data_IF_515205998381
#
_entry.id   IF_515205998381
#
_cell.length_a   1.000
_cell.length_b   1.000
_cell.length_c   1.000
_cell.angle_alpha   90.00
_cell.angle_beta   90.00
_cell.angle_gamma   90.00
#
_symmetry.space_group_name_H-M   'P 1'
#
loop_
_entity.id
_entity.type
_entity.pdbx_description
1 polymer ?
#
# COMPACT_ATOMS: atom_id res chain seq x y z
N UNK A 1 -6.46 -22.99 -2.47
CA UNK A 1 -7.21 -21.80 -3.18
C UNK A 1 -5.76 -21.65 -4.03
N UNK A 2 -6.05 -21.39 -5.65
CA UNK A 2 -5.30 -21.00 -6.45
C UNK A 2 -4.39 -19.60 -6.11
N UNK A 3 -3.24 -19.57 -6.37
CA UNK A 3 -2.28 -18.21 -5.34
C UNK A 3 -1.98 -17.63 -6.79
N UNK A 4 -2.26 -16.23 -6.78
CA UNK A 4 -1.72 -15.91 -8.42
C UNK A 4 -0.25 -15.51 -7.87
N UNK A 5 -0.19 -15.76 -9.40
CA UNK A 5 1.34 -15.77 -9.98
C UNK A 5 1.96 -14.61 -9.94
N UNK A 6 1.32 -13.72 -10.68
CA UNK A 6 1.42 -12.05 -11.04
C UNK A 6 0.41 -10.97 -10.19
N UNK A 7 1.07 -10.08 -9.20
CA UNK A 7 0.32 -9.22 -8.64
C UNK A 7 0.54 -7.69 -9.33
N UNK A 8 -0.16 -6.81 -9.67
CA UNK A 8 0.00 -5.57 -10.23
C UNK A 8 -0.59 -4.58 -8.89
N UNK A 9 -0.23 -3.93 -8.43
CA UNK A 9 -0.14 -2.92 -7.20
C UNK A 9 -0.27 -1.67 -7.80
N UNK A 10 -1.29 -1.20 -7.76
CA UNK A 10 -1.83 0.47 -7.85
C UNK A 10 -1.80 1.35 -6.51
N UNK A 11 -1.43 2.65 -6.71
CA UNK A 11 -1.39 3.21 -5.64
C UNK A 11 -1.12 4.76 -6.24
N UNK A 12 -2.13 6.09 -5.17
CA UNK A 12 -2.21 7.32 -5.36
C UNK A 12 -1.35 7.87 -4.32
N UNK A 13 -0.35 6.96 -3.82
CA UNK A 13 0.67 7.35 -3.14
C UNK A 13 1.89 7.46 -3.83
N UNK A 14 2.43 8.60 -4.54
CA UNK A 14 3.78 8.43 -5.11
C UNK A 14 5.09 7.90 -3.95
N UNK A 15 5.17 8.07 -3.16
CA UNK A 15 6.02 7.80 -2.28
C UNK A 15 6.04 6.66 -1.57
N UNK A 16 5.05 6.12 -1.34
CA UNK A 16 4.50 4.71 -1.05
C UNK A 16 5.35 3.85 -2.54
N UNK A 17 5.04 4.13 -3.81
CA UNK A 17 5.59 3.66 -5.01
C UNK A 17 6.79 3.97 -4.95
N UNK A 18 7.55 4.66 -5.14
CA UNK A 18 8.57 4.76 -5.27
C UNK A 18 9.56 4.20 -3.91
N UNK A 19 9.28 3.89 -2.94
CA UNK A 19 9.65 3.26 -1.50
C UNK A 19 9.75 1.95 -2.55
N UNK A 20 8.71 1.20 -3.05
CA UNK A 20 8.30 -0.29 -2.89
C UNK A 20 9.06 -0.31 -4.32
N UNK A 21 9.59 0.16 -5.28
CA UNK A 21 10.18 0.69 -6.47
C UNK A 21 11.93 0.34 -6.06
N UNK A 22 11.76 0.66 -4.66
CA UNK A 22 13.44 0.67 -4.40
C UNK A 22 14.55 2.25 -4.67
N UNK A 23 13.25 3.31 -5.30
CA UNK A 23 13.94 4.39 -5.86
C UNK A 23 14.03 5.16 -4.47
N UNK A 24 13.02 5.23 -3.19
CA UNK A 24 13.39 6.08 -2.17
C UNK A 24 13.48 5.28 -0.90
N UNK A 25 13.76 5.63 0.43
CA UNK A 25 14.30 5.22 1.69
C UNK A 25 13.03 5.50 2.45
N UNK A 26 12.63 4.59 3.04
CA UNK A 26 11.58 4.83 4.34
C UNK A 26 12.35 5.47 4.96
N UNK A 27 11.99 6.68 5.98
CA UNK A 27 12.44 7.78 7.26
C UNK A 27 12.36 7.39 8.20
N UNK A 28 10.75 6.94 8.76
CA UNK A 28 9.94 6.68 9.84
C UNK A 28 10.43 5.09 10.35
N UNK A 29 10.17 4.67 11.28
CA UNK A 29 10.29 3.78 12.01
C UNK A 29 9.33 2.82 11.98
N UNK A 30 7.92 2.74 11.49
CA UNK A 30 7.25 2.28 11.89
C UNK A 30 6.97 2.11 9.64
N UNK A 31 7.60 2.83 9.10
CA UNK A 31 7.47 2.81 7.84
C UNK A 31 8.29 1.65 7.11
N UNK A 32 9.68 1.61 8.13
CA UNK A 32 10.39 0.26 7.51
C UNK A 32 10.06 -0.86 7.74
N UNK A 33 8.99 -0.73 9.38
CA UNK A 33 9.05 -2.00 9.58
C UNK A 33 7.41 -2.37 8.90
N UNK A 34 6.36 -1.86 8.28
CA UNK A 34 5.79 -2.20 6.88
C UNK A 34 6.48 -2.38 5.67
N UNK A 35 7.29 -2.10 5.41
CA UNK A 35 8.13 -2.29 4.38
C UNK A 35 8.57 -3.83 4.76
N UNK A 36 9.13 -4.09 5.74
CA UNK A 36 9.86 -5.36 5.56
C UNK A 36 8.78 -6.39 5.86
N UNK A 37 7.68 -6.03 6.09
CA UNK A 37 6.50 -7.28 6.39
C UNK A 37 6.25 -7.41 4.75
N UNK A 38 6.23 -6.08 3.97
CA UNK A 38 5.57 -6.16 1.98
C UNK A 38 6.66 -7.01 2.00
N UNK A 39 8.05 -6.81 1.77
CA UNK A 39 9.17 -7.89 1.24
C UNK A 39 8.85 -9.14 1.47
N UNK A 40 8.50 -9.36 2.52
CA UNK A 40 8.42 -11.15 2.94
C UNK A 40 7.02 -11.40 2.36
N UNK A 41 6.17 -10.67 1.84
CA UNK A 41 5.16 -11.04 1.52
C UNK A 41 4.98 -11.34 0.02
N UNK A 42 6.07 -10.42 -0.80
CA UNK A 42 6.27 -10.56 -2.23
C UNK A 42 6.82 -11.52 -2.52
N UNK A 43 7.93 -11.95 -1.76
CA UNK A 43 8.66 -13.15 -2.44
C UNK A 43 7.34 -14.38 -2.32
N UNK A 44 6.28 -14.23 -1.92
CA UNK A 44 5.37 -15.68 -2.05
C UNK A 44 4.54 -15.85 -3.19
N UNK A 45 5.17 -14.42 -4.41
CA UNK A 45 4.45 -14.45 -5.67
C UNK A 45 5.56 -14.13 -6.56
N UNK A 46 5.34 -14.38 -7.89
CA UNK A 46 6.24 -14.60 -9.21
C UNK A 46 6.71 -13.24 -9.32
N UNK A 47 5.91 -12.34 -9.63
CA UNK A 47 5.84 -10.87 -10.06
C UNK A 47 5.05 -10.11 -9.06
N UNK A 48 5.91 -8.83 -8.78
CA UNK A 48 5.30 -7.90 -8.23
C UNK A 48 4.69 -6.75 -8.37
N UNK A 49 4.41 -6.07 -9.37
CA UNK A 49 4.22 -4.57 -10.08
C UNK A 49 3.67 -3.24 -9.12
N UNK A 50 4.55 -2.49 -8.56
CA UNK A 50 3.83 -1.10 -8.07
C UNK A 50 3.56 -0.09 -9.21
N UNK A 51 2.24 0.51 -9.17
CA UNK A 51 2.30 1.26 -10.13
C UNK A 51 1.33 2.92 -9.26
N UNK A 52 1.75 3.80 -9.80
CA UNK A 52 1.64 5.16 -9.42
C UNK A 52 -0.26 5.50 -10.59
N UNK A 53 -1.08 5.90 -9.43
CA UNK A 53 -1.96 5.93 -10.28
C UNK A 53 -2.84 7.66 -9.82
N UNK A 54 -3.59 8.27 -11.01
CA UNK A 54 -4.05 9.76 -9.97
C UNK A 54 -5.19 9.31 -8.97
N UNK A 55 -5.44 10.37 -7.93
CA UNK A 55 -6.22 9.45 -6.81
C UNK A 55 -7.41 9.36 -7.21
N UNK A 56 -8.21 10.20 -8.23
CA UNK A 56 -9.69 9.91 -8.75
C UNK A 56 -9.54 8.30 -9.64
N UNK A 57 -8.50 7.68 -9.44
CA UNK A 57 -8.63 6.20 -9.86
C UNK A 57 -8.80 5.48 -9.24
N UNK A 58 -8.35 5.96 -7.65
CA UNK A 58 -7.79 4.97 -6.31
C UNK A 58 -9.19 5.39 -5.35
N UNK A 59 -10.42 6.10 -5.97
CA UNK A 59 -11.15 6.19 -4.59
C UNK A 59 -11.76 5.59 -4.03
N UNK A 60 -11.80 4.01 -4.62
CA UNK A 60 -12.78 2.86 -3.76
C UNK A 60 -11.68 3.34 -2.38
N UNK A 61 -10.76 2.62 -3.11
CA UNK A 61 -9.54 2.32 -1.85
C UNK A 61 -9.43 3.19 -1.25
N UNK A 62 -9.72 4.64 -1.51
CA UNK A 62 -10.17 5.89 -0.42
C UNK A 62 -10.91 5.59 0.53
N UNK A 63 -12.08 5.48 -0.18
CA UNK A 63 -13.27 5.45 0.54
C UNK A 63 -13.48 4.57 1.75
N UNK A 64 -12.51 3.41 1.62
CA UNK A 64 -12.32 2.26 2.55
C UNK A 64 -11.35 2.72 3.18
N UNK A 65 -10.28 3.84 2.97
CA UNK A 65 -9.32 3.86 4.00
C UNK A 65 -9.95 4.95 5.18
N UNK A 66 -10.99 5.95 4.40
CA UNK A 66 -11.45 6.92 5.26
C UNK A 66 -12.44 6.04 6.55
N UNK A 67 -13.14 5.18 5.33
CA UNK A 67 -14.17 4.19 6.55
C UNK A 67 -13.34 4.23 7.59
N UNK A 68 -12.45 3.27 7.54
CA UNK A 68 -11.56 2.84 8.88
C UNK A 68 -11.15 4.00 10.03
N UNK A 69 -10.45 5.04 9.17
CA UNK A 69 -10.67 6.47 9.89
C UNK A 69 -11.41 6.94 10.87
N UNK A 70 -13.14 7.04 10.42
CA UNK A 70 -14.06 7.43 10.77
C UNK A 70 -14.81 6.64 11.71
N UNK A 71 -14.64 5.50 11.42
CA UNK A 71 -14.47 3.96 12.70
C UNK A 71 -14.14 4.28 13.72
N UNK A 72 -12.73 5.37 13.60
CA UNK A 72 -12.09 5.52 14.88
C UNK A 72 -12.14 6.53 15.26
N UNK A 73 -12.78 7.45 14.96
CA UNK A 73 -13.22 9.04 15.26
C UNK A 73 -14.46 9.19 15.92
N UNK A 74 -15.08 8.36 16.07
CA UNK A 74 -16.17 8.05 17.01
C UNK A 74 -16.05 7.46 18.17
N UNK A 75 -15.29 8.66 19.37
CA UNK A 75 -15.67 8.24 20.67
C UNK A 75 -14.68 10.22 21.19
N UNK A 76 -15.12 11.09 20.90
CA UNK A 76 -15.12 12.52 20.96
C UNK A 76 -16.24 13.33 21.34
N UNK A 77 -16.58 12.88 22.24
CA UNK A 77 -18.05 12.95 22.65
C UNK A 77 -17.84 13.63 24.08
#
# INVERSE_FOLDING_TARGET
PMQPQEVHVYSDSQVVVQQMRGLATARAPAMRQAQARLRALIVQFEQVTFHHVPREQNRLADALANEVLDGKRGFDG
#
